data_IF_776750133516
#
_entry.id   IF_776750133516
#
_cell.length_a   1.000
_cell.length_b   1.000
_cell.length_c   1.000
_cell.angle_alpha   90.00
_cell.angle_beta   90.00
_cell.angle_gamma   90.00
#
_symmetry.space_group_name_H-M   'P 1'
#
loop_
_entity.id
_entity.type
_entity.pdbx_description
1 polymer ?
#
# COMPACT_ATOMS: atom_id res chain seq x y z
N UNK A 1 9.61 -26.52 31.65
CA UNK A 1 8.44 -27.19 32.74
C UNK A 1 7.65 -27.69 31.58
N UNK A 2 7.29 -29.43 31.95
CA UNK A 2 6.55 -30.07 31.26
C UNK A 2 5.25 -30.18 31.93
N UNK A 3 4.18 -30.32 30.88
CA UNK A 3 2.65 -30.28 31.28
C UNK A 3 2.41 -31.84 30.79
N UNK A 4 1.77 -32.99 31.74
CA UNK A 4 1.58 -33.97 31.22
C UNK A 4 0.32 -33.52 30.64
N UNK A 5 -0.48 -34.11 29.25
CA UNK A 5 -1.60 -34.05 28.84
C UNK A 5 -2.17 -35.46 28.40
N UNK A 6 -3.03 -35.86 28.61
CA UNK A 6 -3.71 -37.25 28.34
C UNK A 6 -4.93 -36.83 26.91
N UNK A 7 -3.85 -37.34 26.10
CA UNK A 7 -4.74 -37.38 24.68
C UNK A 7 -4.88 -38.76 23.86
N UNK A 8 -5.91 -38.89 23.00
CA UNK A 8 -5.79 -40.10 22.55
C UNK A 8 -5.41 -40.40 21.25
N UNK A 9 -4.77 -40.80 20.64
CA UNK A 9 -3.81 -40.78 19.39
C UNK A 9 -4.20 -42.04 18.54
N UNK A 10 -4.14 -41.95 17.49
CA UNK A 10 -5.25 -43.12 16.72
C UNK A 10 -3.98 -44.02 16.37
N UNK A 11 -4.01 -45.59 15.92
CA UNK A 11 -3.80 -46.75 16.47
C UNK A 11 -2.58 -46.45 15.28
N UNK A 12 -2.42 -46.25 14.06
CA UNK A 12 -1.79 -45.81 13.12
C UNK A 12 -0.47 -45.21 13.59
N UNK A 13 -1.09 -43.98 14.14
CA UNK A 13 -0.45 -42.80 13.68
C UNK A 13 0.84 -42.84 15.30
N UNK A 14 0.36 -44.05 16.55
CA UNK A 14 0.53 -44.65 17.42
C UNK A 14 2.35 -45.63 17.09
N UNK A 15 2.00 -46.40 16.00
CA UNK A 15 2.95 -47.06 15.84
C UNK A 15 4.21 -46.46 14.81
N UNK A 16 3.97 -45.47 13.94
CA UNK A 16 4.52 -44.47 13.28
C UNK A 16 5.69 -43.80 13.95
N UNK A 17 4.63 -43.59 15.42
CA UNK A 17 5.75 -42.73 15.87
C UNK A 17 6.74 -43.28 17.06
N UNK A 18 6.22 -44.89 17.09
CA UNK A 18 7.40 -45.79 17.59
C UNK A 18 8.22 -45.94 16.76
N UNK A 19 8.16 -46.11 15.54
CA UNK A 19 9.21 -46.97 14.69
C UNK A 19 10.20 -45.64 14.67
N UNK A 20 9.95 -44.29 14.35
CA UNK A 20 10.69 -43.25 14.30
C UNK A 20 10.97 -42.72 16.00
N UNK A 21 10.70 -42.99 16.92
CA UNK A 21 11.22 -42.79 18.01
C UNK A 21 12.79 -44.07 18.01
N UNK A 22 12.79 -45.22 17.62
CA UNK A 22 13.72 -46.24 17.55
C UNK A 22 14.59 -45.46 16.55
N UNK A 23 14.88 -44.60 15.75
CA UNK A 23 15.74 -44.39 14.66
C UNK A 23 16.23 -42.91 15.40
N UNK A 24 17.25 -43.05 16.59
CA UNK A 24 17.82 -41.99 16.91
C UNK A 24 16.75 -40.34 17.27
N UNK A 25 16.01 -40.31 17.08
CA UNK A 25 15.43 -38.65 17.25
C UNK A 25 14.96 -38.26 18.74
N UNK A 26 15.09 -39.83 19.44
CA UNK A 26 14.75 -39.70 21.00
C UNK A 26 13.57 -40.14 21.58
N UNK A 27 12.49 -39.65 22.66
CA UNK A 27 11.24 -40.19 23.34
C UNK A 27 10.63 -39.60 22.27
N UNK A 28 9.38 -40.66 22.03
CA UNK A 28 7.72 -40.38 21.38
C UNK A 28 7.27 -39.20 22.20
N UNK A 29 7.68 -38.41 23.44
CA UNK A 29 7.35 -36.85 24.12
C UNK A 29 8.10 -35.77 22.87
N UNK A 30 9.14 -36.22 22.44
CA UNK A 30 9.88 -34.88 22.03
C UNK A 30 9.71 -35.29 20.69
N UNK A 31 9.36 -36.18 19.97
CA UNK A 31 9.20 -36.81 18.79
C UNK A 31 7.59 -35.47 18.64
N UNK A 32 6.90 -36.14 19.38
CA UNK A 32 5.31 -35.28 19.60
C UNK A 32 5.47 -33.79 19.70
N UNK A 33 6.47 -33.45 20.55
CA UNK A 33 6.70 -32.13 20.93
C UNK A 33 6.87 -31.03 19.50
N UNK A 34 7.83 -32.18 18.77
CA UNK A 34 8.93 -31.46 18.05
C UNK A 34 7.90 -31.18 16.64
N UNK A 35 6.93 -31.75 16.17
CA UNK A 35 6.19 -31.84 15.48
C UNK A 35 4.95 -31.06 15.61
N UNK A 36 4.20 -31.04 17.05
CA UNK A 36 3.54 -30.17 17.64
C UNK A 36 3.95 -28.76 17.25
N UNK A 37 4.97 -27.93 17.42
CA UNK A 37 5.68 -26.94 17.44
C UNK A 37 5.97 -26.56 16.32
N UNK A 38 6.29 -27.45 14.84
CA UNK A 38 6.84 -27.32 13.96
C UNK A 38 4.89 -27.23 12.85
N UNK A 39 4.23 -27.76 12.78
CA UNK A 39 2.66 -27.77 12.76
C UNK A 39 2.31 -26.33 13.24
N UNK A 40 2.52 -26.35 14.50
CA UNK A 40 2.17 -24.75 14.44
C UNK A 40 2.30 -23.26 14.61
N UNK A 41 3.40 -23.36 14.34
CA UNK A 41 4.47 -22.64 13.63
C UNK A 41 4.01 -22.36 12.13
N UNK A 42 4.11 -23.74 11.45
CA UNK A 42 3.58 -23.54 10.08
C UNK A 42 2.45 -22.70 9.95
N UNK A 43 1.22 -23.37 10.77
CA UNK A 43 0.01 -22.31 10.61
C UNK A 43 -0.03 -21.19 10.81
N UNK A 44 0.46 -21.00 11.58
CA UNK A 44 1.05 -19.01 12.50
C UNK A 44 1.25 -18.50 10.98
N UNK A 45 2.51 -19.15 10.25
CA UNK A 45 2.97 -18.60 9.10
C UNK A 45 2.06 -18.79 7.99
N UNK A 46 1.29 -19.75 7.71
CA UNK A 46 0.19 -19.55 6.75
C UNK A 46 -0.85 -18.47 6.84
N UNK A 47 -1.50 -18.48 8.10
CA UNK A 47 -2.45 -17.53 8.55
C UNK A 47 -1.94 -16.09 8.16
N UNK A 48 -0.77 -15.50 8.97
CA UNK A 48 -0.17 -14.91 8.37
C UNK A 48 0.34 -14.41 7.02
N UNK A 49 0.29 -15.29 5.89
CA UNK A 49 1.03 -14.89 4.67
C UNK A 49 -0.12 -14.58 4.03
N UNK A 50 -1.07 -15.32 4.22
CA UNK A 50 -2.38 -15.36 3.77
C UNK A 50 -3.28 -13.96 3.93
N UNK A 51 -2.75 -13.27 5.32
CA UNK A 51 -3.38 -12.08 5.68
C UNK A 51 -2.48 -11.16 4.74
N UNK A 52 -1.01 -11.07 4.40
CA UNK A 52 -0.22 -10.33 4.27
C UNK A 52 -0.38 -10.07 2.59
N UNK A 53 -0.83 -11.67 1.98
CA UNK A 53 -1.08 -11.76 0.38
C UNK A 53 -2.51 -10.56 -0.08
N UNK A 54 -3.27 -10.79 1.17
CA UNK A 54 -4.51 -9.76 0.52
C UNK A 54 -3.98 -8.54 0.82
N UNK A 55 -3.25 -7.65 1.93
CA UNK A 55 -2.73 -6.78 2.24
C UNK A 55 -1.97 -6.01 0.65
N UNK A 56 -1.04 -6.80 0.54
CA UNK A 56 -0.28 -6.30 -0.81
C UNK A 56 -1.17 -6.62 -2.16
N UNK A 57 -2.33 -7.54 -1.93
CA UNK A 57 -2.90 -7.42 -3.39
C UNK A 57 -3.93 -6.12 -3.37
N UNK A 58 -3.98 -5.72 -2.20
CA UNK A 58 -4.79 -4.37 -2.06
C UNK A 58 -4.05 -3.41 -2.35
N UNK A 59 -2.50 -3.20 -1.39
CA UNK A 59 -1.72 -1.56 -1.89
C UNK A 59 -1.25 -1.98 -3.43
N UNK A 60 -1.62 -3.02 -4.31
CA UNK A 60 -0.97 -3.38 -5.58
C UNK A 60 -2.57 -2.49 -6.58
N UNK A 61 -3.39 -3.06 -6.39
CA UNK A 61 -4.49 -2.40 -6.47
C UNK A 61 -4.65 -0.93 -6.78
N UNK A 62 -4.38 -0.19 -5.39
CA UNK A 62 -4.30 0.99 -4.96
C UNK A 62 -3.26 1.49 -5.45
N UNK A 63 -1.91 1.47 -6.40
CA UNK A 63 -0.68 1.66 -6.69
C UNK A 63 -1.08 1.84 -8.25
N UNK A 64 -1.56 1.09 -9.17
CA UNK A 64 -2.57 1.10 -10.04
C UNK A 64 -3.55 1.87 -10.55
N UNK A 65 -4.21 2.00 -9.23
CA UNK A 65 -5.23 3.24 -9.69
C UNK A 65 -4.77 4.35 -9.50
N UNK A 66 -3.72 4.91 -8.80
CA UNK A 66 -2.76 6.21 -8.33
C UNK A 66 -2.10 6.30 -9.92
N UNK A 67 -1.56 5.12 -10.24
CA UNK A 67 -0.89 5.52 -11.60
C UNK A 67 -1.82 6.36 -13.07
N UNK A 68 -2.73 5.19 -13.07
CA UNK A 68 -3.67 6.25 -13.92
C UNK A 68 -4.25 7.25 -13.91
N UNK A 69 -4.32 7.34 -12.28
CA UNK A 69 -4.74 8.72 -12.11
C UNK A 69 -3.39 9.63 -12.35
N UNK A 70 -2.36 9.03 -12.26
CA UNK A 70 -1.20 10.18 -12.50
C UNK A 70 -0.92 10.69 -13.87
N UNK A 71 -1.57 9.72 -15.18
CA UNK A 71 -1.41 9.35 -16.06
C UNK A 71 -2.19 10.58 -17.22
N UNK A 72 -3.87 10.33 -16.41
CA UNK A 72 -4.81 10.99 -16.78
C UNK A 72 -4.29 12.60 -16.20
N UNK A 73 -3.88 12.85 -14.79
CA UNK A 73 -2.89 14.68 -14.72
C UNK A 73 -2.43 15.13 -15.45
N UNK A 74 -1.44 13.90 -15.83
CA UNK A 74 -0.36 14.30 -17.12
C UNK A 74 -1.31 14.66 -18.69
N UNK A 75 -1.84 14.04 -19.12
CA UNK A 75 -2.65 14.48 -20.20
C UNK A 75 -3.04 15.70 -20.13
N UNK A 76 -3.98 15.72 -19.07
CA UNK A 76 -4.53 17.19 -18.90
C UNK A 76 -4.02 18.06 -18.70
N UNK A 77 -2.83 18.38 -18.02
CA UNK A 77 -2.18 18.98 -18.09
C UNK A 77 -1.27 19.83 -19.66
N UNK A 78 -1.01 18.57 -20.20
CA UNK A 78 -0.59 18.83 -21.65
C UNK A 78 -1.33 19.96 -22.16
N UNK A 79 -3.08 18.99 -22.26
CA UNK A 79 -3.99 19.68 -22.68
C UNK A 79 -4.04 21.26 -22.39
N UNK A 80 -4.12 21.46 -21.18
CA UNK A 80 -4.17 22.73 -20.52
C UNK A 80 -3.43 23.89 -20.89
N UNK A 81 -2.15 22.92 -20.82
CA UNK A 81 -0.77 24.20 -21.31
C UNK A 81 -0.85 24.02 -22.97
N UNK A 82 -1.20 23.27 -23.57
CA UNK A 82 -1.27 23.41 -25.05
C UNK A 82 -2.79 24.73 -25.36
N UNK A 83 -3.92 24.56 -24.16
CA UNK A 83 -4.81 25.18 -24.87
C UNK A 83 -4.31 27.09 -24.41
N UNK A 84 -3.74 27.03 -23.22
CA UNK A 84 -2.78 27.94 -22.81
C UNK A 84 -1.95 28.88 -23.36
N UNK A 85 -0.86 27.88 -24.13
CA UNK A 85 -0.63 28.83 -25.46
C UNK A 85 -0.91 28.87 -26.89
N UNK A 86 -2.42 28.56 -26.97
CA UNK A 86 -3.02 29.35 -28.22
C UNK A 86 -3.78 30.08 -28.01
N UNK A 87 -4.10 30.42 -26.42
CA UNK A 87 -4.98 31.57 -26.34
C UNK A 87 -4.32 32.79 -25.47
N UNK A 88 -3.64 32.43 -24.63
CA UNK A 88 -2.59 33.57 -23.76
C UNK A 88 -1.60 34.32 -24.82
N UNK A 89 -1.93 35.85 -25.42
CA UNK A 89 -0.78 36.45 -26.35
C UNK A 89 0.44 36.67 -25.33
N UNK A 90 1.48 35.66 -26.20
CA UNK A 90 2.73 35.66 -25.83
C UNK A 90 3.10 37.40 -25.18
N UNK A 91 4.25 37.46 -24.24
CA UNK A 91 4.76 38.22 -23.80
C UNK A 91 5.39 39.03 -24.86
N UNK A 92 5.64 40.25 -25.03
CA UNK A 92 6.56 40.97 -25.93
C UNK A 92 8.03 40.44 -25.60
N UNK A 93 8.88 40.44 -26.47
CA UNK A 93 10.28 40.29 -26.19
C UNK A 93 11.24 40.88 -25.27
N UNK A 94 11.05 42.04 -25.01
CA UNK A 94 11.50 43.35 -23.98
C UNK A 94 10.63 43.62 -22.81
N UNK A 95 9.29 43.06 -22.66
CA UNK A 95 8.81 43.10 -21.25
C UNK A 95 9.62 42.55 -20.53
N UNK A 96 10.39 43.00 -19.75
CA UNK A 96 11.30 42.14 -18.23
C UNK A 96 9.98 42.35 -17.33
N UNK A 97 9.69 43.57 -17.12
CA UNK A 97 8.33 43.81 -15.93
C UNK A 97 7.11 42.23 -16.26
N UNK A 98 7.09 42.28 -17.41
CA UNK A 98 5.46 41.28 -17.21
C UNK A 98 6.48 39.98 -16.74
N UNK A 99 7.45 39.59 -17.17
CA UNK A 99 8.19 38.23 -17.13
C UNK A 99 8.47 38.56 -15.37
N UNK A 100 8.79 39.41 -14.92
CA UNK A 100 9.22 39.29 -13.38
C UNK A 100 7.87 39.05 -12.49
N UNK A 101 6.74 39.97 -13.10
CA UNK A 101 5.56 39.57 -12.44
C UNK A 101 4.68 38.15 -12.55
N UNK A 102 5.11 37.83 -13.65
CA UNK A 102 4.52 36.31 -13.95
C UNK A 102 5.61 35.02 -12.65
N UNK A 103 6.99 35.54 -12.71
CA UNK A 103 7.55 34.90 -11.73
C UNK A 103 6.88 35.02 -10.12
N UNK A 104 6.76 36.16 -10.03
CA UNK A 104 6.45 36.55 -8.60
C UNK A 104 5.18 35.79 -8.23
N UNK A 105 3.80 36.04 -9.40
CA UNK A 105 2.90 35.11 -9.21
C UNK A 105 2.90 33.83 -9.10
N UNK A 106 3.89 33.09 -10.02
CA UNK A 106 4.05 31.88 -9.62
C UNK A 106 4.89 31.17 -8.77
N UNK A 107 5.46 31.95 -7.85
CA UNK A 107 6.18 31.60 -6.71
C UNK A 107 4.86 31.65 -5.62
N UNK A 108 4.04 32.60 -5.50
CA UNK A 108 2.67 32.93 -4.64
C UNK A 108 2.06 31.42 -4.69
N UNK A 109 2.06 30.59 -5.76
CA UNK A 109 0.83 29.68 -6.21
C UNK A 109 1.70 28.67 -5.58
N UNK A 110 2.82 28.25 -5.61
CA UNK A 110 3.79 27.15 -5.39
C UNK A 110 3.66 27.31 -3.58
N UNK A 111 3.79 28.19 -3.08
CA UNK A 111 3.70 28.36 -1.55
C UNK A 111 2.32 28.43 -1.31
N UNK A 112 1.40 28.74 -1.76
CA UNK A 112 0.04 28.19 -1.71
C UNK A 112 -0.22 26.41 -1.95
N UNK A 113 0.25 26.41 -2.84
CA UNK A 113 0.17 24.46 -2.81
C UNK A 113 1.20 23.79 -1.96
N UNK A 114 1.69 24.02 -1.83
CA UNK A 114 3.16 23.59 -0.50
C UNK A 114 2.13 23.73 0.71
N UNK A 115 1.67 25.39 1.23
CA UNK A 115 0.37 25.15 2.20
C UNK A 115 -0.44 23.91 2.08
N UNK A 116 -1.32 23.63 1.22
CA UNK A 116 -2.22 22.69 1.09
C UNK A 116 -1.35 21.25 1.14
N UNK A 117 -0.94 20.89 0.71
CA UNK A 117 -0.55 19.77 1.05
C UNK A 117 0.00 19.59 2.04
N UNK A 118 1.02 20.61 2.81
CA UNK A 118 1.15 20.18 4.07
C UNK A 118 0.20 20.20 5.48
N UNK A 119 -0.91 20.65 4.70
CA UNK A 119 -2.61 20.79 5.56
C UNK A 119 -3.00 19.71 5.02
N UNK A 120 -2.81 18.32 4.50
CA UNK A 120 -3.36 17.46 4.14
C UNK A 120 -4.66 17.34 3.76
N UNK A 121 -5.48 18.25 3.03
CA UNK A 121 -6.57 18.88 2.26
C UNK A 121 -6.44 18.41 0.44
N UNK A 122 -6.96 17.13 0.38
CA UNK A 122 -7.05 17.34 -0.84
C UNK A 122 -7.82 18.24 -1.31
N UNK A 123 -7.54 19.04 -2.89
CA UNK A 123 -7.85 20.23 -3.23
C UNK A 123 -9.35 19.55 -4.06
N UNK A 124 -8.98 18.55 -4.93
CA UNK A 124 -9.92 17.78 -5.55
C UNK A 124 -11.34 17.10 -4.80
N UNK A 125 -10.84 17.13 -3.01
CA UNK A 125 -12.33 16.71 -2.23
C UNK A 125 -13.37 18.21 -2.15
N UNK A 126 -12.43 19.23 -2.31
CA UNK A 126 -13.49 20.28 -1.65
C UNK A 126 -14.26 20.86 -3.47
N UNK A 127 -13.64 20.42 -4.49
CA UNK A 127 -14.38 20.28 -5.97
C UNK A 127 -15.46 19.73 -5.66
N UNK A 128 -15.98 18.72 -5.33
CA UNK A 128 -16.83 17.81 -5.73
C UNK A 128 -17.89 18.27 -4.67
N UNK A 129 -17.31 18.91 -3.37
CA UNK A 129 -18.67 18.99 -2.53
C UNK A 129 -18.88 20.70 -2.90
N UNK A 130 -18.43 21.49 -3.89
CA UNK A 130 -18.54 22.88 -4.31
C UNK A 130 -20.26 22.39 -4.65
N UNK A 131 -19.64 21.46 -6.19
CA UNK A 131 -21.22 21.42 -6.99
C UNK A 131 -22.03 20.50 -6.24
N UNK A 132 -22.22 19.43 -5.47
CA UNK A 132 -23.46 19.15 -4.67
C UNK A 132 -23.89 20.14 -3.52
N UNK A 133 -23.41 21.32 -3.36
CA UNK A 133 -24.30 22.53 -2.67
C UNK A 133 -24.94 23.18 -3.83
N UNK A 134 -24.88 23.39 -4.72
CA UNK A 134 -25.28 24.17 -5.76
C UNK A 134 -26.18 23.75 -6.63
N UNK A 135 -26.89 22.33 -6.48
CA UNK A 135 -27.85 21.76 -7.49
C UNK A 135 -29.14 22.25 -6.95
#
# INVERSE_FOLDING_TARGET
>A
MKIRQNLYIDRDICEELSQLARGHVGNKSRLANDALRSWLEQRRHSELDTQFKLRLDRLSRELEAARRDIDLLVETLALFIRYELMVLPPLAEGDAAGRARGRERFGAFVTEVGRQLAGGKRAAGEFSKSETIRG
#
